data_IF_297647983959
#
_entry.id   IF_297647983959
#
_cell.length_a   1.000
_cell.length_b   1.000
_cell.length_c   1.000
_cell.angle_alpha   90.00
_cell.angle_beta   90.00
_cell.angle_gamma   90.00
#
_symmetry.space_group_name_H-M   'P 1'
#
loop_
_entity.id
_entity.type
_entity.pdbx_description
1 polymer ?
#
# COMPACT_ATOMS: atom_id res chain seq x y z
N UNK A 1 -21.98 -5.04 -5.73
CA UNK A 1 -20.77 -4.68 -5.72
C UNK A 1 -20.41 -3.52 -6.91
N UNK A 2 -20.01 -2.47 -7.04
CA UNK A 2 -19.80 -1.69 -8.11
C UNK A 2 -18.54 -2.04 -8.44
N UNK A 3 -18.39 -2.07 -10.08
CA UNK A 3 -17.50 -2.18 -11.23
C UNK A 3 -16.03 -1.96 -10.50
N UNK A 4 -15.70 -1.12 -9.60
CA UNK A 4 -14.28 -0.39 -9.00
C UNK A 4 -13.76 -1.29 -8.02
N UNK A 5 -15.13 -2.13 -7.03
CA UNK A 5 -14.68 -2.91 -5.71
C UNK A 5 -14.84 -3.99 -6.76
N UNK A 6 -15.25 -4.29 -7.66
CA UNK A 6 -14.72 -5.69 -8.21
C UNK A 6 -13.49 -5.57 -9.17
N UNK A 7 -12.71 -4.53 -9.55
CA UNK A 7 -11.59 -4.32 -10.14
C UNK A 7 -10.50 -4.45 -8.92
N UNK A 8 -10.45 -3.88 -7.86
CA UNK A 8 -10.00 -3.85 -6.19
C UNK A 8 -9.53 -5.36 -5.77
N UNK A 9 -10.73 -5.96 -5.94
CA UNK A 9 -10.31 -7.26 -6.03
C UNK A 9 -9.48 -7.91 -6.77
N UNK A 10 -9.58 -7.79 -8.12
CA UNK A 10 -9.19 -8.25 -9.22
C UNK A 10 -7.63 -8.19 -9.15
N UNK A 11 -7.60 -6.81 -8.94
CA UNK A 11 -5.73 -6.00 -8.88
C UNK A 11 -5.32 -6.48 -7.48
N UNK A 12 -5.55 -7.08 -6.46
CA UNK A 12 -5.63 -7.15 -5.65
C UNK A 12 -5.33 -8.45 -5.31
N UNK A 13 -5.53 -9.41 -6.01
CA UNK A 13 -5.65 -10.89 -6.79
C UNK A 13 -3.97 -11.32 -7.75
N UNK A 14 -4.00 -10.18 -8.28
CA UNK A 14 -2.69 -10.00 -9.53
C UNK A 14 -1.47 -9.34 -9.62
N UNK A 15 -1.59 -8.08 -8.30
CA UNK A 15 -0.47 -6.86 -8.22
C UNK A 15 0.05 -6.79 -6.47
N UNK A 16 0.22 -8.24 -6.18
CA UNK A 16 0.97 -7.97 -4.69
C UNK A 16 1.37 -7.20 -4.17
N UNK A 17 1.58 -5.79 -5.31
CA UNK A 17 2.64 -4.88 -4.63
C UNK A 17 2.27 -3.58 -4.29
N UNK A 18 1.15 -3.49 -5.19
CA UNK A 18 0.68 -1.87 -5.07
C UNK A 18 -0.34 -1.79 -4.12
N UNK A 19 -0.60 -2.51 -2.90
CA UNK A 19 -1.19 -2.53 -1.58
C UNK A 19 -0.66 -2.17 -0.63
N UNK A 20 0.50 -1.57 -0.42
CA UNK A 20 1.58 -0.81 -0.04
C UNK A 20 0.44 0.81 0.78
N UNK A 21 -0.17 1.49 -0.07
CA UNK A 21 -1.03 2.37 0.14
C UNK A 21 -2.70 2.56 0.27
N UNK A 22 -3.34 1.18 -0.36
CA UNK A 22 -4.59 0.62 -0.04
C UNK A 22 -4.87 -0.09 0.78
N UNK A 23 -4.24 -0.04 1.54
CA UNK A 23 -4.16 -1.14 3.16
C UNK A 23 -4.15 0.47 4.06
N UNK A 24 -3.13 1.05 3.63
CA UNK A 24 -3.68 2.30 4.64
C UNK A 24 -4.90 2.72 4.56
N UNK A 25 -5.69 3.40 3.93
CA UNK A 25 -7.07 3.14 4.24
C UNK A 25 -8.06 2.20 4.54
N UNK A 26 -7.81 1.35 4.66
CA UNK A 26 -8.31 -0.27 4.69
C UNK A 26 -8.49 -0.67 5.93
N UNK A 27 -7.51 -0.36 7.13
CA UNK A 27 -7.64 -0.55 8.32
C UNK A 27 -8.08 0.02 9.38
N UNK A 28 -8.56 1.26 9.07
CA UNK A 28 -9.51 2.62 9.61
C UNK A 28 -11.47 1.77 9.95
N UNK A 29 -11.50 0.52 9.17
CA UNK A 29 -12.81 0.40 8.15
C UNK A 29 -13.20 -0.80 10.16
N UNK A 30 -12.10 -1.27 10.61
CA UNK A 30 -12.50 -2.94 11.38
C UNK A 30 -13.09 -2.56 12.95
N UNK A 31 -12.21 -1.36 13.49
CA UNK A 31 -12.43 -1.44 14.72
C UNK A 31 -12.30 0.09 15.95
N UNK A 32 -12.96 0.53 15.04
CA UNK A 32 -13.96 1.60 16.64
C UNK A 32 -14.67 2.09 16.10
N UNK A 33 -15.73 0.97 16.69
CA UNK A 33 -17.28 1.79 17.37
C UNK A 33 -17.06 2.91 18.05
N UNK A 34 -16.77 4.28 17.53
CA UNK A 34 -17.29 5.64 18.49
C UNK A 34 -18.55 5.23 19.01
N UNK A 35 -18.88 5.79 20.26
CA UNK A 35 -20.48 5.76 20.95
C UNK A 35 -20.54 6.89 20.16
N UNK A 36 -22.28 6.69 20.12
CA UNK A 36 -23.25 7.45 19.56
C UNK A 36 -23.26 8.97 20.29
N UNK A 37 -23.02 10.09 19.68
CA UNK A 37 -23.00 10.97 20.37
C UNK A 37 -24.08 11.61 19.79
N UNK A 38 -25.42 11.84 20.30
CA UNK A 38 -26.51 12.12 19.86
C UNK A 38 -26.66 13.85 19.93
N UNK A 39 -25.20 14.55 19.44
CA UNK A 39 -25.29 15.75 19.58
C UNK A 39 -25.51 16.48 17.79
N UNK A 40 -26.75 17.02 17.55
CA UNK A 40 -27.34 17.73 16.13
C UNK A 40 -26.43 18.57 16.12
N UNK A 41 -25.02 18.38 15.58
CA UNK A 41 -24.61 19.56 14.65
C UNK A 41 -25.03 20.11 13.34
N UNK A 42 -25.42 20.90 13.67
CA UNK A 42 -25.73 21.53 12.04
C UNK A 42 -24.89 21.41 10.97
N UNK A 43 -24.39 20.88 10.30
CA UNK A 43 -24.06 20.63 9.27
C UNK A 43 -24.14 21.60 8.14
N UNK A 44 -22.96 22.66 7.97
CA UNK A 44 -23.50 23.45 7.10
C UNK A 44 -23.11 22.49 5.58
N UNK A 45 -24.05 22.04 4.91
CA UNK A 45 -24.12 21.07 3.54
C UNK A 45 -23.19 22.53 2.99
N UNK A 46 -22.35 21.72 2.37
CA UNK A 46 -21.63 22.21 1.14
C UNK A 46 -22.49 22.47 -0.08
N UNK A 47 -22.29 23.43 -0.79
CA UNK A 47 -23.08 23.20 -2.31
C UNK A 47 -22.43 22.07 -3.03
N UNK A 48 -23.29 21.42 -3.76
CA UNK A 48 -22.97 20.23 -4.48
C UNK A 48 -21.53 20.51 -5.56
N UNK A 49 -21.14 22.01 -5.86
CA UNK A 49 -20.18 22.14 -6.53
C UNK A 49 -18.85 22.61 -5.22
N UNK A 50 -19.29 23.07 -4.06
CA UNK A 50 -18.45 22.47 -2.84
C UNK A 50 -18.15 21.38 -2.54
N UNK A 51 -18.87 20.42 -2.43
CA UNK A 51 -18.50 19.36 -2.25
C UNK A 51 -17.55 18.68 -3.29
N UNK A 52 -18.01 19.02 -4.57
CA UNK A 52 -17.06 18.43 -5.50
C UNK A 52 -15.77 18.86 -5.67
N UNK A 53 -15.34 20.30 -5.21
CA UNK A 53 -14.34 20.65 -5.21
C UNK A 53 -12.96 20.22 -4.14
N UNK A 54 -14.33 19.60 -3.36
CA UNK A 54 -13.31 18.95 -1.71
C UNK A 54 -13.00 18.12 -2.07
N UNK A 55 -13.88 17.33 -2.98
CA UNK A 55 -13.65 15.68 -3.28
C UNK A 55 -12.25 15.81 -4.01
N UNK A 56 -12.32 16.48 -5.16
CA UNK A 56 -11.37 17.15 -5.66
C UNK A 56 -10.05 16.98 -5.12
N UNK A 57 -10.04 18.34 -4.08
CA UNK A 57 -8.81 18.64 -3.47
C UNK A 57 -8.37 17.14 -2.52
N UNK A 58 -8.98 16.33 -1.92
CA UNK A 58 -8.95 15.10 -1.02
C UNK A 58 -8.00 14.20 -1.79
N UNK A 59 -8.77 14.22 -3.34
CA UNK A 59 -7.86 12.72 -3.89
C UNK A 59 -6.97 13.35 -4.72
N UNK A 60 -6.50 14.45 -5.45
CA UNK A 60 -4.94 15.42 -5.00
C UNK A 60 -3.95 15.19 -3.78
N UNK A 61 -4.32 15.76 -2.58
CA UNK A 61 -4.03 15.42 -1.59
C UNK A 61 -3.72 13.65 -1.65
N UNK A 62 -4.24 12.84 -1.38
CA UNK A 62 -4.28 11.46 -1.10
C UNK A 62 -2.83 11.08 -2.32
N UNK A 63 -3.28 11.20 -4.04
CA UNK A 63 -2.09 11.15 -4.92
C UNK A 63 -0.70 11.64 -4.48
N UNK A 64 -0.66 13.19 -3.82
CA UNK A 64 0.89 13.65 -3.72
C UNK A 64 0.85 12.84 -2.21
N UNK A 65 0.54 12.67 -1.67
CA UNK A 65 0.53 11.68 -0.37
C UNK A 65 1.51 10.35 -0.96
N UNK A 66 0.62 9.89 -1.52
CA UNK A 66 1.50 8.17 -2.32
C UNK A 66 2.85 8.65 -2.86
N UNK A 67 2.80 9.66 -3.76
CA UNK A 67 4.00 10.12 -4.74
C UNK A 67 5.11 10.55 -3.63
N UNK A 68 5.10 11.37 -1.97
CA UNK A 68 5.69 11.54 -1.24
C UNK A 68 6.23 10.49 -0.29
N UNK A 69 5.37 9.71 -0.47
CA UNK A 69 5.65 8.27 0.16
C UNK A 69 7.02 7.04 -0.54
N UNK A 70 6.11 7.31 -1.40
CA UNK A 70 7.14 6.17 -2.91
C UNK A 70 8.38 7.09 -3.09
N UNK A 71 8.65 8.38 -2.88
CA UNK A 71 9.74 8.87 -2.85
C UNK A 71 10.51 8.58 -1.49
N UNK A 72 10.00 8.85 -0.15
CA UNK A 72 10.42 8.37 0.43
C UNK A 72 10.92 6.70 1.11
N UNK A 73 10.28 6.05 0.55
CA UNK A 73 10.71 4.68 0.32
C UNK A 73 12.00 3.65 -1.00
N UNK A 74 12.00 4.84 -1.91
CA UNK A 74 13.30 5.09 -2.34
C UNK A 74 14.29 5.47 -1.75
N UNK A 75 14.35 6.36 -1.29
CA UNK A 75 15.45 6.82 -0.23
C UNK A 75 15.63 5.89 0.78
N UNK A 76 15.16 5.54 1.60
CA UNK A 76 15.12 4.54 2.22
C UNK A 76 15.53 3.01 1.99
N UNK A 77 15.54 2.60 1.14
CA UNK A 77 15.86 1.65 0.23
C UNK A 77 17.52 1.82 -0.56
N UNK A 78 17.30 3.30 -0.39
CA UNK A 78 19.17 3.18 -1.39
C UNK A 78 19.94 3.14 0.46
N UNK A 79 19.82 3.95 1.42
CA UNK A 79 19.63 4.04 2.57
C UNK A 79 20.21 2.44 3.34
N UNK A 80 19.09 1.73 2.85
CA UNK A 80 19.50 0.19 3.76
C UNK A 80 20.45 -0.38 2.90
N UNK A 81 20.66 -0.43 1.45
CA UNK A 81 21.46 -1.04 0.39
C UNK A 81 22.94 -0.58 1.09
N UNK A 82 23.17 0.99 1.79
CA UNK A 82 24.56 1.39 1.56
C UNK A 82 24.75 1.33 3.04
N UNK A 83 23.58 1.24 4.25
CA UNK A 83 24.20 1.03 5.30
C UNK A 83 22.92 0.12 6.20
N UNK A 84 23.49 -0.68 6.80
CA UNK A 84 22.94 -1.65 7.46
C UNK A 84 21.99 -1.06 8.80
N UNK A 85 21.10 -0.44 8.19
CA UNK A 85 19.85 0.00 9.31
C UNK A 85 19.31 -1.03 9.93
N UNK A 86 19.10 -1.42 11.71
CA UNK A 86 18.49 -1.89 12.40
C UNK A 86 16.52 -1.70 12.29
N UNK A 87 15.75 -2.59 12.34
CA UNK A 87 14.65 -2.51 12.56
C UNK A 87 13.73 -1.11 13.04
N UNK A 88 14.38 -1.27 14.38
CA UNK A 88 14.02 0.10 15.41
C UNK A 88 14.84 1.44 14.75
N UNK A 89 15.85 1.26 13.71
CA UNK A 89 16.50 2.52 13.15
C UNK A 89 15.56 3.05 11.61
N UNK A 90 15.30 1.90 11.31
CA UNK A 90 14.40 2.20 9.83
C UNK A 90 12.98 2.21 9.87
N UNK A 91 12.23 2.04 11.54
CA UNK A 91 11.23 2.42 12.17
C UNK A 91 10.79 3.34 12.20
N UNK A 92 11.95 4.25 13.29
CA UNK A 92 11.79 5.87 13.57
C UNK A 92 12.39 6.36 12.34
N UNK A 93 12.85 6.25 11.17
CA UNK A 93 13.09 7.01 9.82
C UNK A 93 11.79 6.97 9.10
N UNK A 94 10.98 6.05 9.28
CA UNK A 94 9.94 5.97 8.38
C UNK A 94 8.48 7.06 9.31
N UNK A 95 8.77 6.76 10.30
CA UNK A 95 7.98 7.46 11.38
C UNK A 95 7.43 9.01 10.91
N UNK A 96 9.43 9.73 11.00
CA UNK A 96 9.87 10.67 10.74
C UNK A 96 8.89 11.32 9.32
N UNK A 97 8.95 10.57 8.48
CA UNK A 97 8.69 10.91 6.59
C UNK A 97 7.56 10.13 6.63
N UNK A 98 6.61 9.97 7.19
CA UNK A 98 5.40 9.14 6.73
C UNK A 98 4.19 11.04 6.86
N UNK A 99 3.70 10.85 5.51
CA UNK A 99 2.58 12.17 5.42
C UNK A 99 1.44 11.23 6.49
N UNK A 100 1.10 13.03 6.95
CA UNK A 100 -0.10 12.94 7.43
C UNK A 100 -1.33 12.22 6.36
N UNK A 101 -2.30 11.40 6.67
CA UNK A 101 -3.60 11.10 6.51
C UNK A 101 -4.40 12.39 5.91
N UNK A 102 -4.54 12.61 4.46
CA UNK A 102 -5.59 13.47 4.04
C UNK A 102 -7.12 13.24 4.75
N UNK A 103 -7.81 11.75 4.42
CA UNK A 103 -9.20 11.69 5.37
C UNK A 103 -9.01 12.04 6.81
N UNK A 104 -7.82 11.70 7.70
CA UNK A 104 -8.28 12.16 8.42
C UNK A 104 -8.22 13.60 8.81
N UNK A 105 -7.22 14.33 8.50
CA UNK A 105 -7.36 16.09 8.22
C UNK A 105 -8.60 16.28 7.92
N UNK A 106 -9.57 15.49 7.16
CA UNK A 106 -10.78 16.04 6.95
C UNK A 106 -11.50 15.55 7.74
N UNK A 107 -11.48 14.62 9.13
CA UNK A 107 -12.30 14.42 9.85
C UNK A 107 -13.20 13.28 8.88
N UNK A 108 -12.50 12.96 8.04
CA UNK A 108 -13.44 11.38 7.35
C UNK A 108 -13.33 10.60 7.68
N UNK A 109 -14.03 9.42 7.74
CA UNK A 109 -13.86 8.29 7.27
C UNK A 109 -13.86 7.67 5.99
N UNK A 110 -13.18 6.47 5.84
CA UNK A 110 -13.02 5.71 4.53
C UNK A 110 -14.44 5.63 3.76
N UNK A 111 -15.66 4.79 4.53
CA UNK A 111 -17.13 4.84 3.96
C UNK A 111 -17.78 6.24 3.68
N UNK A 112 -17.12 7.42 4.80
CA UNK A 112 -17.60 8.50 3.93
C UNK A 112 -17.28 9.16 2.75
N UNK A 113 -15.97 8.53 2.33
CA UNK A 113 -15.20 9.35 1.30
C UNK A 113 -15.64 8.71 0.23
N UNK A 114 -16.07 7.39 0.46
CA UNK A 114 -16.42 6.10 -0.80
C UNK A 114 -17.55 6.77 -1.00
N UNK A 115 -18.78 7.20 -0.53
CA UNK A 115 -19.97 7.49 -0.48
C UNK A 115 -19.84 8.95 -1.58
N UNK A 116 -18.88 9.71 -1.13
CA UNK A 116 -18.88 11.15 -2.06
C UNK A 116 -18.18 10.94 -3.46
N UNK A 117 -17.13 10.18 -3.36
CA UNK A 117 -16.69 9.38 -4.30
C UNK A 117 -17.65 8.94 -5.49
N UNK A 118 -18.56 8.18 -4.88
CA UNK A 118 -20.09 7.46 -5.37
C UNK A 118 -20.76 8.52 -6.30
N UNK A 119 -21.01 9.69 -5.53
CA UNK A 119 -22.16 10.98 -5.96
C UNK A 119 -21.18 11.61 -7.30
N UNK A 120 -19.38 11.43 -6.97
CA UNK A 120 -19.26 12.35 -8.05
C UNK A 120 -18.10 11.38 -9.47
N UNK A 121 -18.57 10.15 -9.33
CA UNK A 121 -17.82 9.42 -9.87
C UNK A 121 -17.98 9.53 -11.13
N UNK A 122 -18.49 10.42 -12.17
CA UNK A 122 -18.70 10.63 -13.26
C UNK A 122 -17.68 12.32 -13.73
N UNK A 123 -17.07 12.58 -12.61
CA UNK A 123 -16.42 13.85 -12.65
C UNK A 123 -15.18 13.03 -13.49
N UNK A 124 -14.35 14.20 -14.74
CA UNK A 124 -13.19 13.63 -15.32
C UNK A 124 -12.00 13.49 -14.17
N UNK A 125 -11.86 14.67 -12.86
CA UNK A 125 -10.57 14.75 -12.31
C UNK A 125 -10.79 13.71 -11.37
N UNK A 126 -11.87 13.34 -11.35
CA UNK A 126 -12.41 12.43 -9.80
C UNK A 126 -12.06 10.92 -10.44
N UNK A 127 -12.46 10.38 -11.49
CA UNK A 127 -11.93 9.30 -12.35
C UNK A 127 -9.92 9.23 -12.43
N UNK A 128 -9.80 10.60 -12.42
CA UNK A 128 -8.24 10.15 -12.60
C UNK A 128 -7.64 10.23 -11.49
N UNK A 129 -8.22 10.98 -10.50
CA UNK A 129 -7.42 10.64 -9.31
C UNK A 129 -7.69 9.39 -8.75
N UNK A 130 -9.01 9.08 -8.47
CA UNK A 130 -9.25 7.43 -8.61
C UNK A 130 -7.94 6.26 -9.57
N UNK A 131 -8.06 6.73 -10.66
CA UNK A 131 -7.13 5.65 -11.49
C UNK A 131 -5.60 5.76 -10.91
N UNK A 132 -5.29 7.12 -10.84
CA UNK A 132 -3.81 7.22 -9.58
C UNK A 132 -3.48 6.28 -8.74
N UNK A 133 -4.75 6.64 -8.08
CA UNK A 133 -4.39 6.18 -6.91
C UNK A 133 -4.74 4.27 -6.95
N UNK A 134 -5.65 4.07 -7.92
CA UNK A 134 -5.24 2.39 -7.80
C UNK A 134 -4.42 1.89 -8.86
N UNK A 135 -3.40 2.85 -8.44
CA UNK A 135 -1.65 2.02 -9.42
C UNK A 135 -2.03 1.93 -10.63
N UNK A 136 -3.17 2.65 -11.44
CA UNK A 136 -3.17 2.33 -13.17
C UNK A 136 -2.09 2.61 -13.75
N UNK A 137 -1.47 2.47 -14.41
CA UNK A 137 -0.33 3.58 -15.66
C UNK A 137 -1.46 4.06 -16.02
N UNK A 138 -1.08 5.48 -15.44
CA UNK A 138 -1.01 6.69 -15.90
C UNK A 138 -0.16 6.42 -17.45
N UNK A 139 -1.00 6.33 -18.35
CA UNK A 139 0.12 5.92 -19.61
C UNK A 139 1.63 7.04 -19.73
N UNK A 140 2.14 6.74 -19.56
CA UNK A 140 3.68 6.55 -19.89
C UNK A 140 4.11 6.57 -21.10
N UNK A 141 4.26 7.54 -21.62
CA UNK A 141 4.86 7.02 -23.03
C UNK A 141 6.73 6.93 -23.30
N UNK A 142 6.81 5.85 -22.01
CA UNK A 142 8.16 5.69 -22.21
C UNK A 142 8.49 4.65 -22.55
N UNK A 143 9.07 4.13 -23.69
CA UNK A 143 9.15 2.75 -23.94
C UNK A 143 10.76 2.29 -22.91
N UNK A 144 11.22 2.40 -21.93
CA UNK A 144 12.24 2.37 -21.35
C UNK A 144 12.41 0.79 -21.18
N UNK A 145 13.37 0.52 -21.99
CA UNK A 145 13.08 -1.15 -21.97
C UNK A 145 13.80 -2.00 -20.60
N UNK A 146 12.93 -2.15 -20.05
CA UNK A 146 12.91 -2.89 -18.84
C UNK A 146 13.29 -3.90 -19.13
N UNK A 147 14.07 -4.63 -18.25
CA UNK A 147 14.74 -6.11 -17.73
C UNK A 147 13.91 -6.96 -18.02
N UNK A 148 13.85 -7.73 -19.04
CA UNK A 148 13.14 -9.04 -19.52
C UNK A 148 13.14 -10.01 -18.40
N UNK A 149 12.92 -9.52 -17.12
CA UNK A 149 12.88 -10.65 -16.03
C UNK A 149 11.45 -11.69 -16.51
N UNK A 150 11.64 -13.27 -15.92
CA UNK A 150 10.97 -14.28 -16.41
C UNK A 150 10.12 -14.58 -15.24
N UNK A 151 8.74 -15.19 -15.93
CA UNK A 151 8.14 -15.81 -14.94
C UNK A 151 8.51 -16.86 -13.94
N UNK A 152 9.54 -17.30 -13.95
CA UNK A 152 10.37 -18.10 -13.14
C UNK A 152 11.16 -17.28 -12.13
N UNK A 153 11.38 -16.12 -12.50
CA UNK A 153 12.62 -15.40 -12.02
C UNK A 153 11.29 -14.33 -11.02
N UNK A 154 10.62 -13.75 -11.15
CA UNK A 154 9.48 -13.35 -10.48
C UNK A 154 8.96 -14.31 -9.47
N UNK A 155 9.19 -15.49 -9.28
CA UNK A 155 8.72 -16.99 -8.52
C UNK A 155 9.54 -16.45 -7.58
N UNK A 156 11.35 -16.82 -8.09
CA UNK A 156 12.25 -16.78 -7.40
C UNK A 156 12.51 -15.78 -6.08
N UNK A 157 12.45 -14.45 -7.01
CA UNK A 157 12.21 -13.34 -6.00
C UNK A 157 11.00 -13.23 -5.00
N UNK A 158 9.93 -13.54 -5.17
CA UNK A 158 9.21 -13.94 -4.28
C UNK A 158 9.31 -14.62 -3.40
N UNK A 159 9.72 -16.07 -3.44
CA UNK A 159 10.49 -16.86 -2.20
C UNK A 159 11.45 -16.03 -1.65
N UNK A 160 11.94 -15.40 -2.12
CA UNK A 160 12.98 -14.60 -1.07
C UNK A 160 12.53 -13.81 -0.01
N UNK A 161 11.29 -12.85 -1.05
CA UNK A 161 10.65 -12.03 -0.34
C UNK A 161 9.54 -12.11 1.10
N UNK A 162 9.41 -13.81 1.00
CA UNK A 162 8.77 -14.54 1.57
C UNK A 162 9.94 -15.13 3.39
N UNK A 163 11.13 -15.57 2.75
CA UNK A 163 12.51 -15.84 3.71
C UNK A 163 12.50 -14.81 4.48
N UNK A 164 12.73 -13.59 3.85
CA UNK A 164 13.16 -12.49 4.38
C UNK A 164 11.85 -11.34 5.06
N UNK A 165 10.59 -12.13 4.71
CA UNK A 165 9.39 -10.96 5.80
C UNK A 165 9.49 -12.21 6.80
N UNK A 166 9.58 -13.41 6.63
CA UNK A 166 9.32 -14.50 7.87
C UNK A 166 10.64 -14.35 9.28
N UNK A 167 11.41 -13.84 8.49
CA UNK A 167 13.17 -13.59 9.16
C UNK A 167 12.61 -12.86 10.48
N UNK A 168 11.76 -10.82 8.85
CA UNK A 168 11.38 -9.92 10.01
C UNK A 168 10.17 -10.12 11.33
N UNK A 169 9.55 -11.42 10.72
CA UNK A 169 8.46 -11.29 11.45
C UNK A 169 8.72 -12.12 12.76
N UNK A 170 9.78 -13.07 13.14
CA UNK A 170 10.73 -13.62 13.95
C UNK A 170 11.56 -12.43 14.92
N UNK A 171 12.25 -11.76 14.00
CA UNK A 171 12.94 -10.53 14.57
C UNK A 171 12.02 -9.79 15.56
N UNK A 172 10.43 -9.58 14.96
CA UNK A 172 9.51 -8.70 15.89
C UNK A 172 9.31 -9.70 16.46
N UNK A 173 8.90 -10.38 16.51
CA UNK A 173 8.00 -11.51 18.23
C UNK A 173 8.98 -11.23 19.09
N UNK A 174 10.74 -11.30 18.73
CA UNK A 174 11.69 -11.48 19.70
C UNK A 174 11.80 -9.71 20.69
N UNK A 175 10.95 -8.90 19.76
CA UNK A 175 11.10 -7.68 20.36
C UNK A 175 10.08 -7.40 21.60
N UNK A 176 10.94 -6.95 22.88
CA UNK A 176 9.92 -6.72 24.03
C UNK A 176 9.01 -5.60 23.93
N UNK A 177 9.06 -4.52 23.29
CA UNK A 177 8.43 -3.60 22.92
C UNK A 177 7.67 -3.59 21.65
N UNK A 178 7.02 -4.71 21.49
CA UNK A 178 6.16 -4.93 20.30
C UNK A 178 4.87 -4.05 20.41
N UNK A 179 4.55 -3.74 21.76
CA UNK A 179 3.46 -2.68 21.93
C UNK A 179 3.21 -1.32 21.61
N UNK A 180 4.46 -0.96 21.38
CA UNK A 180 4.70 0.78 21.40
C UNK A 180 4.90 0.91 19.64
N UNK A 181 5.25 -0.43 18.85
CA UNK A 181 5.36 0.04 17.50
C UNK A 181 3.74 -0.37 16.99
N UNK A 182 3.23 1.13 16.09
CA UNK A 182 2.17 0.93 15.54
C UNK A 182 2.28 0.05 14.40
N UNK A 183 0.88 -0.36 14.01
CA UNK A 183 1.05 -1.74 13.23
C UNK A 183 1.28 -1.13 11.28
N UNK A 184 0.70 0.00 11.10
CA UNK A 184 1.16 0.73 9.96
C UNK A 184 2.83 0.91 9.36
N UNK A 185 3.75 1.55 10.48
CA UNK A 185 4.71 1.87 10.15
C UNK A 185 5.26 0.51 10.29
N UNK A 186 5.43 -0.17 10.95
CA UNK A 186 5.75 -1.87 11.20
C UNK A 186 5.70 -2.42 9.90
N UNK A 187 4.82 -2.41 9.10
CA UNK A 187 4.44 -2.97 7.74
C UNK A 187 5.51 -2.16 6.91
N UNK A 188 4.93 -0.86 6.48
CA UNK A 188 6.29 -0.29 5.96
C UNK A 188 7.72 -0.31 6.12
N UNK A 189 8.06 -0.61 7.21
CA UNK A 189 8.92 -1.02 7.83
C UNK A 189 9.97 -2.17 7.26
N UNK A 190 8.89 -3.25 7.60
CA UNK A 190 9.32 -4.83 6.37
C UNK A 190 9.44 -4.72 5.36
N UNK A 191 8.31 -3.91 4.62
CA UNK A 191 8.60 -3.69 3.23
C UNK A 191 9.72 -3.05 2.62
N UNK A 192 10.12 -1.95 2.97
CA UNK A 192 11.53 -1.22 2.95
C UNK A 192 12.85 -2.03 3.07
N UNK A 193 12.58 -2.53 4.21
CA UNK A 193 13.74 -3.73 4.40
C UNK A 193 13.91 -5.00 3.20
N UNK A 194 12.65 -5.28 3.23
CA UNK A 194 12.77 -6.62 2.28
C UNK A 194 13.04 -6.06 0.77
N UNK A 195 12.31 -5.01 0.46
CA UNK A 195 12.82 -4.30 -0.73
C UNK A 195 14.07 -4.19 -1.03
N UNK A 196 14.96 -3.26 -0.05
CA UNK A 196 16.58 -3.34 -0.61
C UNK A 196 16.88 -4.27 -0.36
N UNK A 197 17.06 -5.63 0.11
CA UNK A 197 17.52 -6.79 0.47
C UNK A 197 17.32 -7.70 -1.04
N UNK A 198 16.28 -7.15 -1.94
CA UNK A 198 15.75 -7.34 -3.19
C UNK A 198 16.47 -7.02 -3.95
N UNK A 199 16.35 -5.89 -4.37
CA UNK A 199 17.79 -4.87 -4.70
C UNK A 199 18.57 -5.28 -4.83
N UNK A 200 19.43 -5.51 -3.63
CA UNK A 200 21.10 -5.82 -2.91
C UNK A 200 21.35 -7.20 -3.89
N UNK A 201 20.13 -8.06 -3.49
CA UNK A 201 20.18 -9.87 -4.46
C UNK A 201 20.08 -9.88 -5.86
N UNK A 202 19.08 -8.90 -6.14
CA UNK A 202 18.54 -9.41 -7.96
C UNK A 202 19.06 -8.56 -8.90
N UNK A 203 19.38 -6.98 -8.33
CA UNK A 203 19.51 -6.13 -8.85
C UNK A 203 18.44 -5.70 -9.76
N UNK A 204 17.06 -5.57 -9.20
CA UNK A 204 15.41 -5.30 -9.46
C UNK A 204 15.25 -4.25 -8.79
N UNK A 205 14.57 -3.60 -9.11
CA UNK A 205 13.54 -2.45 -8.14
C UNK A 205 12.24 -2.77 -8.14
N UNK A 206 11.94 -2.79 -6.76
CA UNK A 206 9.65 -2.76 -6.70
C UNK A 206 9.00 -2.68 -8.00
N UNK A 207 9.67 -1.63 -9.00
CA UNK A 207 8.85 -1.17 -10.34
C UNK A 207 9.54 -2.51 -11.16
N UNK A 208 10.10 -2.81 -11.24
CA UNK A 208 10.68 -4.04 -12.59
C UNK A 208 10.00 -5.18 -11.98
N UNK A 209 9.80 -5.61 -10.84
CA UNK A 209 8.97 -6.14 -9.89
C UNK A 209 7.44 -6.68 -10.30
N UNK A 210 6.86 -5.12 -10.09
CA UNK A 210 5.59 -5.13 -10.40
C UNK A 210 5.27 -5.07 -11.95
N UNK A 211 5.86 -4.78 -12.60
CA UNK A 211 5.96 -4.38 -14.01
C UNK A 211 6.01 -6.12 -14.72
N UNK A 212 6.55 -6.74 -14.18
CA UNK A 212 7.22 -8.41 -14.68
C UNK A 212 5.73 -9.43 -13.97
N UNK A 213 5.03 -8.82 -12.64
CA UNK A 213 3.87 -9.22 -12.47
C UNK A 213 2.85 -9.37 -13.33
N UNK A 214 2.48 -8.12 -13.59
CA UNK A 214 1.29 -7.83 -14.17
C UNK A 214 2.04 -8.39 -16.05
N UNK A 215 3.30 -8.44 -16.61
CA UNK A 215 3.38 -9.03 -17.46
C UNK A 215 2.94 -10.33 -17.84
N UNK A 216 3.31 -11.23 -16.88
CA UNK A 216 3.11 -12.52 -16.66
C UNK A 216 1.80 -12.73 -15.94
N UNK A 217 1.17 -12.24 -15.58
CA UNK A 217 -0.54 -12.30 -14.74
C UNK A 217 -1.47 -13.66 -14.99
N UNK A 218 -1.33 -13.86 -16.59
CA UNK A 218 -2.21 -15.33 -16.57
C UNK A 218 -1.60 -16.59 -16.17
N UNK A 219 0.57 -16.70 -16.54
CA UNK A 219 1.21 -17.40 -15.97
C UNK A 219 1.08 -17.66 -14.66
N UNK A 220 1.53 -16.61 -13.96
CA UNK A 220 1.34 -16.53 -12.76
C UNK A 220 -0.11 -17.00 -11.90
N UNK A 221 -1.11 -17.08 -12.40
CA UNK A 221 -2.44 -16.59 -11.83
C UNK A 221 -2.67 -18.65 -11.82
N UNK A 222 -2.11 -19.24 -12.92
CA UNK A 222 -2.44 -20.55 -12.76
C UNK A 222 -1.18 -21.41 -12.78
N UNK A 223 -0.07 -20.92 -11.68
CA UNK A 223 1.28 -21.24 -10.92
C UNK A 223 0.89 -21.90 -9.40
N UNK A 224 0.88 -22.94 -9.18
CA UNK A 224 0.38 -23.28 -8.00
C UNK A 224 1.73 -22.84 -7.02
N UNK A 225 3.06 -22.76 -7.27
CA UNK A 225 4.16 -22.26 -6.90
C UNK A 225 3.58 -21.25 -6.00
N UNK A 226 3.60 -20.60 -7.10
CA UNK A 226 3.23 -18.81 -7.13
C UNK A 226 2.46 -18.66 -6.39
N UNK A 227 0.89 -19.18 -5.98
CA UNK A 227 0.00 -18.88 -5.37
C UNK A 227 0.44 -18.85 -3.60
N UNK A 228 1.43 -20.20 -3.70
CA UNK A 228 1.43 -21.25 -2.39
C UNK A 228 2.21 -19.74 -1.71
N UNK A 229 3.33 -19.28 -2.48
CA UNK A 229 4.13 -18.28 -2.21
C UNK A 229 3.47 -16.96 -1.07
N UNK A 230 2.65 -16.56 -2.26
CA UNK A 230 1.93 -15.41 -1.87
C UNK A 230 0.86 -15.68 -0.68
N UNK A 231 0.36 -16.51 -0.61
CA UNK A 231 -0.83 -17.23 0.32
C UNK A 231 0.17 -17.44 2.01
N UNK A 232 1.24 -17.46 2.00
CA UNK A 232 2.08 -17.93 2.93
C UNK A 232 2.67 -16.64 3.18
N UNK A 233 3.25 -15.22 2.21
CA UNK A 233 3.52 -13.88 2.52
C UNK A 233 2.26 -13.40 3.14
N UNK A 234 1.29 -13.13 2.85
CA UNK A 234 0.17 -12.65 3.34
C UNK A 234 -0.38 -12.86 4.61
N UNK A 235 0.22 -14.81 5.17
CA UNK A 235 -0.15 -14.80 6.10
C UNK A 235 0.99 -14.23 7.63
N UNK A 236 2.33 -14.59 7.16
CA UNK A 236 3.64 -13.31 7.55
C UNK A 236 3.42 -11.96 7.91
N UNK A 237 2.45 -10.98 7.18
CA UNK A 237 2.00 -9.96 6.82
C UNK A 237 1.01 -9.72 7.53
N UNK A 238 0.09 -10.23 7.54
CA UNK A 238 -0.91 -10.08 8.51
C UNK A 238 -0.64 -10.19 10.42
N UNK A 239 0.56 -10.87 10.85
CA UNK A 239 1.06 -10.85 11.88
C UNK A 239 1.84 -9.56 11.85
N UNK A 240 2.29 -8.70 11.12
CA UNK A 240 2.77 -7.76 11.22
C UNK A 240 2.19 -6.24 11.55
N UNK A 241 0.82 -7.06 10.64
CA UNK A 241 -0.34 -5.49 10.25
C UNK A 241 -1.16 -5.65 11.55
N UNK A 242 -0.94 -6.74 12.65
CA UNK A 242 -1.00 -7.24 14.05
C UNK A 242 -2.50 -7.92 14.24
N UNK A 243 -2.90 -8.46 13.01
CA UNK A 243 -4.53 -9.23 12.95
C UNK A 243 -3.85 -10.20 13.66
N UNK A 244 -3.01 -10.83 13.74
CA UNK A 244 -2.86 -12.28 14.65
C UNK A 244 -1.90 -12.17 15.92
N UNK A 245 -2.05 -10.93 16.48
CA UNK A 245 -1.66 -10.92 18.05
C UNK A 245 -2.56 -11.69 19.02
N UNK A 246 -1.99 -12.62 19.45
CA UNK A 246 -2.27 -13.14 20.31
C UNK A 246 -2.52 -12.34 21.83
#
# INVERSE_FOLDING_TARGET
MEGWKKLLLAAAGAAGASCVLYYLLREEAENKQLPADDGEEKEKKLTPEGELAQVQQILSEIVSSQEKMLGHMKNLTRELMSKKLSFDQTYKRLKEVQPDDPLERYGLTFQQFDALLGKHQNDPKVKEGIHHIMGMPVKTDSPAEVPVVSADKVIEVHKFMLEEVEKLVQQFKTLKSQATYDSKTVTLTAQAMVGAKVEEKFDLTSEDIERAVVRYHEELATNKEFASVNMQMQKAMSYLMGAEKA
#
